data_IF_240218396647
#
_entry.id   IF_240218396647
#
_cell.length_a   1.000
_cell.length_b   1.000
_cell.length_c   1.000
_cell.angle_alpha   90.00
_cell.angle_beta   90.00
_cell.angle_gamma   90.00
#
_symmetry.space_group_name_H-M   'P 1'
#
loop_
_entity.id
_entity.type
_entity.pdbx_description
1 polymer ?
#
# COMPACT_ATOMS: atom_id res chain seq x y z
N UNK A 1 14.03 1.29 52.26
CA UNK A 1 12.46 1.40 52.31
C UNK A 1 12.39 2.64 50.45
N UNK A 2 12.05 1.77 49.34
CA UNK A 2 12.07 2.37 48.66
C UNK A 2 11.54 1.48 47.51
N UNK A 3 9.95 1.76 47.12
CA UNK A 3 9.53 1.54 46.07
C UNK A 3 7.96 2.24 45.82
N UNK A 4 7.50 3.16 46.32
CA UNK A 4 6.59 4.08 45.75
C UNK A 4 6.69 5.23 44.70
N UNK A 5 7.19 4.36 43.66
CA UNK A 5 6.99 5.55 42.47
C UNK A 5 6.30 5.12 40.95
N UNK A 6 6.21 3.44 41.01
CA UNK A 6 5.53 3.21 39.38
C UNK A 6 3.71 3.32 39.63
N UNK A 7 3.04 3.54 40.48
CA UNK A 7 2.12 3.98 40.46
C UNK A 7 1.47 5.49 39.33
N UNK A 8 2.12 6.30 39.88
CA UNK A 8 1.95 7.53 39.44
C UNK A 8 2.43 7.85 37.71
N UNK A 9 3.37 6.87 37.27
CA UNK A 9 3.76 7.23 35.58
C UNK A 9 2.20 6.19 34.55
N UNK A 10 2.21 5.31 35.64
CA UNK A 10 0.54 4.75 35.05
C UNK A 10 0.01 5.63 34.74
N UNK A 11 -0.39 6.39 35.37
CA UNK A 11 -1.80 7.44 35.55
C UNK A 11 -1.35 8.52 34.95
N UNK A 12 -0.29 8.99 34.66
CA UNK A 12 0.07 10.07 33.57
C UNK A 12 -0.13 9.54 32.06
N UNK A 13 0.11 8.32 31.70
CA UNK A 13 0.29 7.50 30.55
C UNK A 13 -1.18 7.05 30.12
N UNK A 14 -2.12 7.01 31.05
CA UNK A 14 -3.50 7.11 31.10
C UNK A 14 -4.16 8.31 30.77
N UNK A 15 -3.81 9.42 31.25
CA UNK A 15 -4.41 10.42 30.89
C UNK A 15 -3.95 11.15 29.34
N UNK A 16 -2.73 10.46 29.04
CA UNK A 16 -2.30 10.86 27.75
C UNK A 16 -3.24 10.07 26.98
N UNK A 17 -3.32 8.53 26.48
CA UNK A 17 -4.20 7.59 26.07
C UNK A 17 -5.85 8.27 26.45
N UNK A 18 -6.55 8.38 27.48
CA UNK A 18 -7.98 9.21 26.94
C UNK A 18 -7.63 10.57 26.44
N UNK A 19 -6.89 11.25 26.90
CA UNK A 19 -6.87 12.41 25.83
C UNK A 19 -6.70 12.87 24.44
N UNK A 20 -5.61 11.82 23.97
CA UNK A 20 -5.79 11.22 22.50
C UNK A 20 -6.68 10.72 21.97
N UNK A 21 -7.32 9.73 22.89
CA UNK A 21 -8.90 9.05 22.64
C UNK A 21 -10.27 10.36 22.24
N UNK A 22 -9.76 11.07 23.06
CA UNK A 22 -11.14 12.42 23.15
C UNK A 22 -10.78 12.76 21.82
N UNK A 23 -9.64 13.28 21.43
CA UNK A 23 -9.12 14.23 19.65
C UNK A 23 -9.83 12.77 18.12
N UNK A 24 -10.09 11.74 18.76
CA UNK A 24 -10.62 10.61 17.98
C UNK A 24 -12.12 10.37 17.62
N UNK A 25 -12.79 10.91 18.64
CA UNK A 25 -13.96 10.71 18.88
C UNK A 25 -15.36 11.16 17.77
N UNK A 26 -14.32 12.71 16.87
CA UNK A 26 -15.11 13.04 16.11
C UNK A 26 -15.25 12.21 14.76
N UNK A 27 -14.68 11.16 14.80
CA UNK A 27 -14.70 10.04 14.00
C UNK A 27 -13.91 10.38 12.24
N UNK A 28 -12.79 11.87 12.79
CA UNK A 28 -12.30 12.06 11.83
C UNK A 28 -10.92 11.54 11.69
N UNK A 29 -10.25 11.05 12.81
CA UNK A 29 -8.85 10.89 13.15
C UNK A 29 -8.70 9.55 12.92
N UNK A 30 -9.95 8.48 12.92
CA UNK A 30 -9.35 6.79 12.84
C UNK A 30 -10.19 7.14 11.81
N UNK A 31 -9.97 6.92 10.48
CA UNK A 31 -10.80 6.85 9.06
C UNK A 31 -12.19 6.06 9.75
N UNK A 32 -12.85 5.37 8.98
CA UNK A 32 -13.74 3.83 9.28
C UNK A 32 -13.43 2.79 8.39
N UNK A 33 -11.82 2.53 8.80
CA UNK A 33 -10.82 1.80 8.65
C UNK A 33 -11.09 0.69 8.26
N UNK A 34 -12.20 0.15 9.64
CA UNK A 34 -12.38 -1.41 9.42
C UNK A 34 -13.07 -1.81 8.39
N UNK A 35 -13.81 -0.84 7.64
CA UNK A 35 -15.20 -0.90 6.89
C UNK A 35 -14.37 -0.95 5.26
N UNK A 36 -13.32 -0.31 5.32
CA UNK A 36 -12.87 1.13 3.84
C UNK A 36 -11.76 -0.76 3.11
N UNK A 37 -11.31 -1.78 3.39
CA UNK A 37 -9.89 -2.60 3.05
C UNK A 37 -9.08 -1.48 2.14
N UNK A 38 -8.55 -0.46 2.60
CA UNK A 38 -7.67 0.24 2.14
C UNK A 38 -6.64 0.01 1.89
N UNK A 39 -6.08 0.54 0.76
CA UNK A 39 -4.28 0.05 0.46
C UNK A 39 -3.38 0.10 1.80
N UNK A 40 -2.42 -1.08 1.60
CA UNK A 40 -1.52 -0.95 2.44
C UNK A 40 -0.37 -0.38 2.30
N UNK A 41 0.23 0.68 3.00
CA UNK A 41 1.50 1.40 2.68
C UNK A 41 2.87 0.43 2.48
N UNK A 42 2.74 -0.45 3.56
CA UNK A 42 3.74 -1.64 3.45
C UNK A 42 4.04 -2.14 2.30
N UNK A 43 3.30 -3.21 1.54
CA UNK A 43 3.07 -3.25 0.77
C UNK A 43 3.37 -2.68 -1.00
N UNK A 44 2.46 -1.20 -1.33
CA UNK A 44 3.17 -0.31 -1.66
C UNK A 44 4.72 -0.26 -2.00
N UNK A 45 5.02 -0.14 -0.94
CA UNK A 45 6.54 0.57 -0.92
C UNK A 45 7.44 -0.42 -1.14
N UNK A 46 7.18 -2.27 -0.94
CA UNK A 46 8.02 -3.08 -1.04
C UNK A 46 7.94 -3.09 -2.63
N UNK A 47 6.34 -3.21 -3.41
CA UNK A 47 6.35 -3.25 -4.76
C UNK A 47 7.30 -2.62 -5.57
N UNK A 48 7.56 -0.77 -5.20
CA UNK A 48 8.08 0.05 -5.35
C UNK A 48 9.98 -0.09 -5.47
N UNK A 49 10.30 -0.78 -4.39
CA UNK A 49 11.36 -1.57 -3.43
C UNK A 49 11.92 -2.32 -4.89
N UNK A 50 11.38 -3.40 -4.96
CA UNK A 50 11.42 -4.49 -5.62
C UNK A 50 11.26 -3.57 -7.66
N UNK A 51 10.80 -2.88 -7.85
CA UNK A 51 10.27 -2.20 -9.56
C UNK A 51 12.23 -1.53 -9.38
N UNK A 52 12.93 -0.99 -8.05
CA UNK A 52 13.91 -0.39 -8.38
C UNK A 52 15.10 -0.98 -8.58
N UNK A 53 15.40 -2.72 -8.07
CA UNK A 53 15.73 -3.64 -8.13
C UNK A 53 15.78 -4.39 -10.16
N UNK A 54 14.68 -3.90 -11.29
CA UNK A 54 14.26 -4.40 -12.36
C UNK A 54 15.32 -2.92 -12.77
N UNK A 55 14.99 -1.91 -12.44
CA UNK A 55 15.55 -0.44 -13.30
C UNK A 55 17.02 -0.47 -13.15
N UNK A 56 17.68 -0.97 -11.99
CA UNK A 56 19.11 -0.98 -11.44
C UNK A 56 19.22 -2.40 -11.20
N UNK A 57 19.20 -3.33 -11.83
CA UNK A 57 19.90 -4.51 -11.78
C UNK A 57 21.40 -4.57 -10.82
N UNK A 58 21.68 -5.36 -10.06
CA UNK A 58 23.04 -5.23 -8.84
C UNK A 58 23.11 -3.95 -8.02
N UNK A 59 22.18 -2.92 -8.22
CA UNK A 59 22.14 -1.97 -7.24
C UNK A 59 21.89 -2.27 -5.71
N UNK A 60 20.71 -3.16 -5.69
CA UNK A 60 20.14 -3.83 -3.91
C UNK A 60 21.28 -4.47 -3.54
N UNK A 61 22.05 -5.09 -2.21
CA UNK A 61 22.52 -5.61 -2.01
C UNK A 61 22.18 -7.01 -1.13
N UNK A 62 21.34 -8.07 -2.68
CA UNK A 62 20.82 -9.17 -2.11
C UNK A 62 21.20 -9.88 -3.06
N UNK A 63 20.40 -11.04 -4.38
CA UNK A 63 21.31 -11.63 -4.51
C UNK A 63 21.96 -11.50 -6.02
N UNK A 64 23.16 -11.90 -6.24
CA UNK A 64 24.04 -12.05 -7.66
C UNK A 64 23.41 -11.54 -9.10
N UNK A 65 23.53 -10.14 -9.40
CA UNK A 65 22.59 -10.59 -10.91
C UNK A 65 23.99 -10.97 -11.43
N UNK A 66 23.56 -11.98 -12.75
CA UNK A 66 24.62 -12.07 -14.09
C UNK A 66 23.78 -12.23 -15.28
N UNK A 67 24.27 -11.82 -16.50
CA UNK A 67 24.10 -12.21 -17.76
C UNK A 67 23.16 -13.09 -17.80
N UNK A 68 23.45 -14.87 -16.69
CA UNK A 68 23.03 -15.93 -17.25
C UNK A 68 21.41 -16.29 -16.16
N UNK A 69 21.60 -15.26 -14.87
CA UNK A 69 19.99 -15.18 -14.24
C UNK A 69 19.33 -14.07 -14.70
N UNK A 70 19.69 -13.11 -15.49
CA UNK A 70 19.22 -11.52 -15.51
C UNK A 70 17.04 -11.75 -15.88
N UNK A 71 17.17 -12.49 -16.61
CA UNK A 71 15.84 -13.32 -17.20
C UNK A 71 14.83 -13.63 -16.22
N UNK A 72 15.20 -14.64 -15.38
CA UNK A 72 14.81 -15.31 -14.17
C UNK A 72 14.35 -13.95 -13.37
N UNK A 73 15.61 -13.23 -12.66
CA UNK A 73 15.59 -12.65 -11.95
C UNK A 73 14.49 -11.53 -12.29
N UNK A 74 14.16 -10.76 -13.27
CA UNK A 74 13.74 -10.04 -13.72
C UNK A 74 12.27 -10.27 -13.94
N UNK A 75 12.03 -11.90 -14.16
CA UNK A 75 10.82 -12.16 -14.62
C UNK A 75 10.00 -12.61 -12.93
N UNK A 76 10.79 -12.81 -12.35
CA UNK A 76 10.18 -13.18 -10.90
C UNK A 76 10.14 -11.76 -10.39
N UNK A 77 10.61 -11.26 -10.18
CA UNK A 77 10.29 -9.61 -9.43
C UNK A 77 9.31 -8.94 -10.61
N UNK A 78 8.99 -8.54 -11.99
CA UNK A 78 7.79 -8.38 -12.34
C UNK A 78 6.42 -8.92 -12.37
N UNK A 79 6.68 -10.63 -12.04
CA UNK A 79 5.42 -10.96 -11.59
C UNK A 79 5.09 -11.32 -10.36
N UNK A 80 5.83 -11.23 -9.38
CA UNK A 80 5.92 -10.65 -8.02
C UNK A 80 4.82 -9.47 -8.03
N UNK A 81 5.37 -8.11 -8.20
CA UNK A 81 5.28 -6.89 -8.39
C UNK A 81 3.68 -6.99 -8.96
N UNK A 82 3.18 -7.61 -9.90
CA UNK A 82 2.12 -7.47 -10.75
C UNK A 82 0.87 -7.64 -9.81
N UNK A 83 1.04 -9.05 -9.24
CA UNK A 83 0.24 -9.20 -8.46
C UNK A 83 -0.01 -8.82 -6.97
N UNK A 84 1.51 -8.35 -6.79
CA UNK A 84 0.57 -7.22 -4.97
C UNK A 84 0.49 -6.18 -5.67
N UNK A 85 0.53 -5.64 -6.72
CA UNK A 85 0.21 -4.20 -7.27
C UNK A 85 -0.93 -3.96 -7.57
N UNK A 86 -1.27 -5.26 -7.88
CA UNK A 86 -2.85 -5.06 -8.73
C UNK A 86 -4.26 -5.28 -7.06
N UNK A 87 -3.41 -6.19 -6.45
CA UNK A 87 -4.30 -6.12 -5.14
C UNK A 87 -4.46 -5.07 -4.58
N UNK A 88 -3.15 -3.82 -4.49
CA UNK A 88 -3.79 -3.00 -3.74
C UNK A 88 -3.97 -1.82 -4.83
N UNK A 89 -3.98 -2.00 -6.35
CA UNK A 89 -4.69 -0.89 -6.65
C UNK A 89 -5.99 -1.19 -6.94
N UNK A 90 -6.34 -2.09 -6.57
CA UNK A 90 -8.38 -3.16 -6.80
C UNK A 90 -8.47 -2.05 -5.14
N UNK A 91 -7.96 -1.77 -3.92
CA UNK A 91 -8.30 -1.33 -2.84
C UNK A 91 -8.39 0.04 -2.85
N UNK A 92 -7.50 0.71 -4.03
CA UNK A 92 -7.83 1.92 -4.07
C UNK A 92 -9.26 2.44 -4.87
N UNK A 93 -9.23 1.60 -5.94
CA UNK A 93 -10.44 1.58 -6.95
C UNK A 93 -11.87 1.15 -6.28
N UNK A 94 -11.38 0.43 -5.45
CA UNK A 94 -12.78 0.46 -4.50
C UNK A 94 -13.27 1.08 -3.44
N UNK A 95 -11.90 1.58 -2.61
CA UNK A 95 -12.27 3.08 -2.08
C UNK A 95 -12.84 3.97 -2.70
N UNK A 96 -12.36 3.86 -3.96
CA UNK A 96 -12.67 5.23 -4.74
C UNK A 96 -14.28 5.19 -5.03
N UNK A 97 -14.67 4.35 -5.33
CA UNK A 97 -16.00 3.86 -5.60
C UNK A 97 -16.82 4.34 -4.63
N UNK A 98 -16.51 3.81 -3.68
CA UNK A 98 -17.15 3.89 -2.13
C UNK A 98 -17.41 5.44 -2.20
N UNK A 99 -16.34 5.71 -1.97
CA UNK A 99 -16.69 7.59 -1.45
C UNK A 99 -17.20 8.46 -3.03
N UNK A 100 -17.76 7.87 -3.71
CA UNK A 100 -18.24 8.45 -4.85
C UNK A 100 -17.10 9.48 -5.80
N UNK A 101 -15.76 8.99 -5.96
CA UNK A 101 -14.71 9.67 -6.59
C UNK A 101 -14.22 8.35 -7.59
N UNK A 102 -15.04 7.84 -7.77
CA UNK A 102 -14.50 6.97 -9.30
C UNK A 102 -15.40 7.41 -10.59
N UNK A 103 -13.66 8.02 -11.58
CA UNK A 103 -14.13 8.25 -12.43
C UNK A 103 -14.56 7.83 -13.61
N UNK A 104 -14.77 6.48 -13.68
CA UNK A 104 -15.05 5.63 -14.33
C UNK A 104 -15.92 4.91 -14.62
N UNK A 105 -17.03 5.60 -13.56
CA UNK A 105 -18.72 5.46 -13.45
C UNK A 105 -19.26 6.63 -13.13
N UNK A 106 -20.02 7.25 -14.02
CA UNK A 106 -20.78 8.57 -13.81
C UNK A 106 -22.16 8.20 -12.86
N UNK A 107 -22.04 7.46 -12.21
CA UNK A 107 -23.64 7.14 -11.44
C UNK A 107 -22.85 7.02 -9.74
N UNK A 108 -23.77 7.58 -9.14
CA UNK A 108 -23.87 7.60 -7.55
C UNK A 108 -23.65 6.18 -6.59
N UNK A 109 -23.70 5.30 -7.54
CA UNK A 109 -23.81 3.97 -6.80
C UNK A 109 -23.05 3.08 -7.87
N UNK A 110 -21.91 2.88 -8.27
CA UNK A 110 -20.79 2.26 -8.72
C UNK A 110 -21.28 0.49 -8.39
N UNK A 111 -22.39 0.20 -8.79
CA UNK A 111 -22.67 -1.60 -8.90
C UNK A 111 -21.90 -2.23 -9.96
N UNK A 112 -21.21 -1.93 -10.85
CA UNK A 112 -20.69 -2.29 -12.20
C UNK A 112 -19.25 -2.41 -12.38
N UNK A 113 -18.57 -1.40 -11.44
CA UNK A 113 -17.42 -1.06 -11.39
C UNK A 113 -16.24 -2.85 -11.05
N UNK A 114 -15.83 -3.56 -12.07
CA UNK A 114 -14.82 -4.39 -12.34
C UNK A 114 -13.73 -4.01 -11.75
N UNK A 115 -13.55 -3.45 -10.36
CA UNK A 115 -12.37 -2.84 -9.57
C UNK A 115 -11.03 -3.85 -9.72
N UNK A 116 -11.27 -4.95 -10.24
CA UNK A 116 -9.98 -5.63 -10.27
C UNK A 116 -8.87 -6.03 -11.93
N UNK A 117 -10.21 -5.49 -12.52
CA UNK A 117 -10.24 -5.19 -14.47
C UNK A 117 -9.36 -3.65 -14.34
N UNK A 118 -10.13 -2.62 -14.05
CA UNK A 118 -9.20 -1.57 -13.61
C UNK A 118 -8.08 -1.72 -12.96
N UNK A 119 -7.61 -2.36 -12.00
CA UNK A 119 -6.36 -2.43 -11.25
C UNK A 119 -5.54 -3.42 -11.93
N UNK A 120 -6.12 -4.66 -12.61
CA UNK A 120 -4.83 -5.31 -13.77
C UNK A 120 -4.22 -4.09 -14.73
N UNK A 121 -5.71 -3.38 -15.54
CA UNK A 121 -5.00 -2.25 -16.60
C UNK A 121 -3.84 -1.30 -16.14
N UNK A 122 -4.45 -0.67 -14.90
CA UNK A 122 -3.89 -0.02 -14.72
C UNK A 122 -1.69 -0.11 -13.83
N UNK A 123 -2.42 -1.73 -13.78
CA UNK A 123 -0.64 -2.07 -13.17
C UNK A 123 -0.12 -2.66 -14.49
N UNK A 124 -0.93 -3.05 -15.73
CA UNK A 124 0.00 -3.37 -17.17
C UNK A 124 0.30 -2.46 -17.34
N UNK A 125 -0.33 -1.15 -17.36
CA UNK A 125 0.00 -0.28 -18.26
C UNK A 125 1.46 0.64 -17.46
N UNK A 126 1.45 0.90 -15.90
CA UNK A 126 2.68 1.20 -15.47
C UNK A 126 3.71 0.07 -15.31
N UNK A 127 4.37 -1.27 -15.59
CA UNK A 127 5.14 -2.24 -15.80
C UNK A 127 5.10 -2.25 -17.49
N UNK A 128 4.39 -1.98 -18.09
CA UNK A 128 4.81 -1.94 -19.74
C UNK A 128 5.48 -0.58 -19.87
N UNK A 129 5.54 0.60 -19.29
CA UNK A 129 6.22 1.85 -19.41
C UNK A 129 7.85 1.65 -18.49
N UNK A 130 8.22 0.45 -18.12
CA UNK A 130 9.31 0.68 -17.11
C UNK A 130 10.70 0.72 -18.41
N UNK A 131 10.73 -0.28 -19.48
CA UNK A 131 11.47 0.09 -20.61
C UNK A 131 12.04 1.22 -20.87
N UNK A 132 10.74 2.48 -20.77
CA UNK A 132 10.48 3.75 -21.16
C UNK A 132 11.45 4.32 -19.94
N UNK A 133 11.34 4.03 -18.62
CA UNK A 133 11.40 4.88 -17.51
C UNK A 133 12.99 4.56 -17.62
N UNK A 134 13.19 3.54 -17.87
CA UNK A 134 14.62 2.98 -17.38
C UNK A 134 15.91 4.05 -18.95
N UNK A 135 15.21 4.20 -19.36
CA UNK A 135 16.03 5.00 -20.38
C UNK A 135 16.25 6.72 -20.12
#
# INVERSE_FOLDING_TARGET
MRVAKKSGKKKKINRLVEGLMKTYADGKAINEVEELDLPVRENIIASLDQLHLVLFPGFGGGRPVSHTNLEYYVGEIISRVHHDLVREAARAFRYNCKVGNCKYCHTRRCRKCDTNALAEDAVDHLLGALPRVRE
#
